data_IF_954721458927
#
_entry.id   IF_954721458927
#
_cell.length_a   1.000
_cell.length_b   1.000
_cell.length_c   1.000
_cell.angle_alpha   90.00
_cell.angle_beta   90.00
_cell.angle_gamma   90.00
#
_symmetry.space_group_name_H-M   'P 1'
#
loop_
_entity.id
_entity.type
_entity.pdbx_description
1 polymer ?
#
# COMPACT_ATOMS: atom_id res chain seq x y z
N UNK A 1 12.25 -1.34 10.87
CA UNK A 1 11.38 -0.21 10.82
C UNK A 1 9.70 -0.85 10.09
N UNK A 2 8.83 0.08 10.19
CA UNK A 2 7.81 -0.09 9.89
C UNK A 2 7.30 0.56 8.54
N UNK A 3 6.83 -0.64 7.30
CA UNK A 3 6.59 -0.40 6.26
C UNK A 3 5.31 -0.77 5.81
N UNK A 4 4.61 0.00 4.98
CA UNK A 4 3.49 -0.13 4.60
C UNK A 4 3.89 -0.17 3.11
N UNK A 5 3.20 -1.14 2.66
CA UNK A 5 3.34 -1.21 1.11
C UNK A 5 1.75 -1.05 -0.21
N UNK A 6 2.35 0.09 -0.93
CA UNK A 6 1.21 0.36 -1.93
C UNK A 6 0.42 -1.02 -2.31
N UNK A 7 -0.74 -0.52 -3.44
CA UNK A 7 -1.38 -1.89 -3.64
C UNK A 7 -0.97 -2.56 -4.51
N UNK A 8 -0.12 -2.42 -5.77
CA UNK A 8 0.40 -2.98 -6.25
C UNK A 8 1.78 -3.84 -5.99
N UNK A 9 2.26 -3.51 -4.76
CA UNK A 9 3.15 -4.16 -4.08
C UNK A 9 2.48 -5.00 -3.60
N UNK A 10 1.48 -5.04 -2.82
CA UNK A 10 0.81 -6.30 -1.63
C UNK A 10 0.04 -7.22 -2.69
N UNK A 11 0.15 -6.67 -3.82
CA UNK A 11 -0.34 -7.92 -4.92
C UNK A 11 0.83 -8.58 -5.83
N UNK A 12 1.58 -8.17 -6.05
CA UNK A 12 2.78 -8.72 -6.53
C UNK A 12 3.75 -9.56 -5.51
N UNK A 13 3.47 -9.13 -3.99
CA UNK A 13 4.36 -9.97 -3.06
C UNK A 13 3.80 -10.91 -2.59
N UNK A 14 2.29 -10.80 -2.59
CA UNK A 14 1.59 -12.19 -1.93
C UNK A 14 1.43 -13.44 -3.36
N UNK A 15 1.47 -12.62 -5.40
CA UNK A 15 1.15 -13.89 -6.02
C UNK A 15 2.90 -14.10 -5.96
N UNK A 16 3.98 -13.61 -5.23
CA UNK A 16 5.49 -13.33 -5.82
C UNK A 16 5.86 -13.89 -7.31
N UNK A 17 5.02 -12.38 -7.43
CA UNK A 17 4.84 -12.20 -9.23
C UNK A 17 6.40 -11.67 -9.42
N UNK A 18 7.10 -11.88 -10.90
CA UNK A 18 8.09 -11.83 -11.42
C UNK A 18 8.16 -9.89 -11.52
N UNK A 19 7.30 -9.20 -11.53
CA UNK A 19 6.79 -7.76 -10.78
C UNK A 19 7.80 -7.19 -10.05
N UNK A 20 7.24 -7.58 -8.77
CA UNK A 20 8.24 -7.13 -7.66
C UNK A 20 9.35 -6.24 -8.02
N UNK A 21 9.87 -5.46 -7.44
CA UNK A 21 10.84 -5.04 -7.30
C UNK A 21 11.89 -5.45 -6.86
N UNK A 22 13.10 -5.40 -7.14
CA UNK A 22 14.12 -6.50 -6.20
C UNK A 22 14.60 -5.68 -4.54
N UNK A 23 14.86 -4.54 -5.12
CA UNK A 23 14.41 -3.49 -3.65
C UNK A 23 13.47 -3.65 -2.71
N UNK A 24 12.12 -3.95 -3.05
CA UNK A 24 10.97 -4.58 -2.28
C UNK A 24 10.96 -5.74 -1.97
N UNK A 25 11.37 -6.58 -2.45
CA UNK A 25 11.55 -7.92 -2.14
C UNK A 25 12.84 -8.21 -0.88
N UNK A 26 13.50 -7.42 -0.89
CA UNK A 26 14.91 -7.40 -0.09
C UNK A 26 14.42 -6.83 1.64
N UNK A 27 13.71 -5.77 1.16
CA UNK A 27 12.67 -4.80 2.74
C UNK A 27 12.17 -5.93 2.79
N UNK A 28 11.01 -6.14 2.42
CA UNK A 28 9.47 -7.28 2.81
C UNK A 28 10.87 -8.65 3.31
N UNK A 29 11.53 -9.14 2.98
CA UNK A 29 12.37 -10.53 2.91
C UNK A 29 13.08 -9.94 4.72
N UNK A 30 13.08 -8.83 4.85
CA UNK A 30 14.35 -8.65 6.00
C UNK A 30 13.45 -8.95 7.35
N UNK A 31 13.42 -9.61 7.96
CA UNK A 31 12.67 -9.84 9.60
C UNK A 31 12.03 -8.68 10.33
N UNK A 32 13.59 -7.70 10.01
CA UNK A 32 13.52 -6.54 11.22
C UNK A 32 12.78 -6.07 10.95
N UNK A 33 12.03 -6.09 9.69
CA UNK A 33 10.61 -4.75 9.08
C UNK A 33 9.19 -5.48 9.77
N UNK A 34 8.78 -4.54 10.46
CA UNK A 34 7.43 -4.56 10.35
C UNK A 34 6.72 -4.55 8.97
N UNK A 35 5.97 -5.48 8.19
CA UNK A 35 5.21 -4.64 7.20
C UNK A 35 3.64 -4.88 7.59
N UNK A 36 3.13 -3.62 7.32
CA UNK A 36 1.30 -3.25 6.75
C UNK A 36 0.83 -3.40 5.87
N UNK A 37 -0.46 -3.75 5.56
CA UNK A 37 -1.04 -3.47 4.45
C UNK A 37 -2.67 -2.63 4.65
N UNK A 38 -2.92 -1.47 4.24
CA UNK A 38 -4.16 -0.82 4.20
C UNK A 38 -5.55 -1.56 4.29
N UNK A 39 -5.80 -1.22 5.19
CA UNK A 39 -7.87 -1.67 3.84
C UNK A 39 -7.88 -0.44 3.36
N UNK A 40 -7.59 0.75 2.99
CA UNK A 40 -7.53 1.17 1.62
C UNK A 40 -7.51 0.45 0.34
N UNK A 41 -6.31 -0.42 0.61
CA UNK A 41 -5.83 -1.08 -0.63
C UNK A 41 -7.14 -2.48 -1.07
N UNK A 42 -7.78 -2.72 0.14
CA UNK A 42 -8.48 -3.87 0.32
C UNK A 42 -10.06 -2.90 -0.68
N UNK A 43 -10.18 -1.64 -0.30
CA UNK A 43 -11.15 -1.36 -0.43
C UNK A 43 -10.70 -0.80 -2.16
N UNK A 44 -9.85 -0.62 -2.65
CA UNK A 44 -9.44 -0.09 -3.85
C UNK A 44 -9.13 -1.27 -4.79
N UNK A 45 -8.92 -2.70 -4.33
CA UNK A 45 -9.19 -3.98 -4.80
C UNK A 45 -10.46 -4.15 -5.78
N UNK A 46 -11.45 -4.05 -4.23
CA UNK A 46 -12.96 -4.26 -4.66
C UNK A 46 -13.37 -3.50 -5.59
N UNK A 47 -13.17 -2.25 -5.93
CA UNK A 47 -13.72 -1.21 -6.70
C UNK A 47 -13.20 -1.49 -8.03
N UNK A 48 -11.75 -1.29 -8.46
CA UNK A 48 -11.09 -1.60 -9.69
C UNK A 48 -11.78 -2.76 -9.92
N UNK A 49 -11.35 -3.95 -9.14
CA UNK A 49 -11.78 -5.39 -9.42
C UNK A 49 -13.00 -5.55 -9.89
N UNK A 50 -13.91 -4.42 -9.35
CA UNK A 50 -15.83 -4.68 -9.58
C UNK A 50 -15.37 -3.99 -11.16
N UNK A 51 -14.44 -3.02 -11.75
CA UNK A 51 -14.45 -2.38 -13.34
C UNK A 51 -13.59 -2.94 -14.09
N UNK A 52 -13.30 -4.62 -13.92
CA UNK A 52 -13.23 -5.46 -15.15
C UNK A 52 -11.62 -5.21 -14.65
N UNK A 53 -10.76 -4.16 -14.15
CA UNK A 53 -9.30 -4.06 -13.89
C UNK A 53 -8.63 -5.60 -14.09
N UNK A 54 -7.74 -5.69 -15.18
CA UNK A 54 -6.98 -6.94 -15.04
C UNK A 54 -6.24 -7.20 -13.99
N UNK A 55 -5.19 -6.17 -13.47
CA UNK A 55 -4.55 -6.13 -12.39
C UNK A 55 -4.70 -5.94 -11.12
N UNK A 56 -6.29 -5.91 -10.60
CA UNK A 56 -7.02 -6.03 -9.83
C UNK A 56 -7.93 -7.28 -9.98
N UNK A 57 -7.83 -8.21 -10.61
CA UNK A 57 -8.57 -9.43 -10.72
C UNK A 57 -8.23 -10.86 -9.66
N UNK A 58 -8.07 -10.23 -8.28
CA UNK A 58 -8.06 -10.87 -7.11
C UNK A 58 -9.47 -11.23 -6.17
N UNK A 59 -9.37 -12.33 -5.42
CA UNK A 59 -10.35 -12.49 -4.55
C UNK A 59 -9.52 -11.34 -3.54
N UNK A 60 -10.29 -10.46 -3.10
CA UNK A 60 -10.41 -9.55 -1.36
C UNK A 60 -9.78 -10.68 -0.34
N UNK A 61 -11.11 -11.58 -0.19
CA UNK A 61 -10.78 -12.41 1.14
C UNK A 61 -9.86 -13.32 1.34
N UNK A 62 -9.41 -14.19 0.13
CA UNK A 62 -8.21 -14.72 0.07
C UNK A 62 -7.07 -13.76 0.30
N UNK A 63 -6.38 -12.79 -0.34
CA UNK A 63 -5.36 -11.75 -0.30
C UNK A 63 -5.45 -11.61 0.70
N UNK A 64 -6.54 -11.07 1.72
CA UNK A 64 -6.77 -10.21 3.21
C UNK A 64 -5.75 -11.14 4.03
N UNK A 65 -6.58 -12.67 3.52
CA UNK A 65 -5.86 -14.28 4.57
C UNK A 65 -4.62 -14.15 4.50
N UNK A 66 -4.33 -14.39 3.52
CA UNK A 66 -2.85 -14.82 3.07
C UNK A 66 -2.04 -13.67 3.68
N UNK A 67 -2.57 -12.05 3.61
CA UNK A 67 -1.18 -11.34 4.09
C UNK A 67 -1.14 -11.50 5.61
N UNK A 68 -2.56 -11.55 6.37
CA UNK A 68 -2.76 -11.84 7.66
C UNK A 68 -1.82 -13.04 8.08
N UNK A 69 -1.36 -14.19 7.48
CA UNK A 69 -0.89 -15.64 8.28
C UNK A 69 0.34 -15.12 7.53
N UNK A 70 0.79 -14.15 6.43
CA UNK A 70 2.56 -14.10 6.42
C UNK A 70 3.10 -12.81 7.19
N UNK A 71 2.25 -12.32 8.25
CA UNK A 71 2.53 -11.95 9.36
C UNK A 71 2.23 -10.31 9.22
N UNK A 72 1.41 -9.91 8.10
CA UNK A 72 1.32 -7.97 7.99
C UNK A 72 0.42 -7.50 9.09
N UNK A 73 0.40 -6.22 9.42
CA UNK A 73 -0.49 -6.22 10.32
C UNK A 73 -1.55 -5.03 9.43
N UNK A 74 -2.56 -5.21 9.36
CA UNK A 74 -3.56 -4.69 8.92
C UNK A 74 -3.99 -3.34 9.37
N UNK A 75 -3.67 -2.47 8.57
CA UNK A 75 -3.78 -0.65 9.29
C UNK A 75 -5.25 -0.09 8.74
N UNK A 76 -6.24 0.10 9.71
CA UNK A 76 -6.88 0.34 9.62
C UNK A 76 -7.34 1.78 9.14
N UNK A 77 -8.33 2.27 8.30
CA UNK A 77 -8.62 3.97 7.72
C UNK A 77 -9.07 4.86 9.05
N UNK A 78 -8.60 5.38 9.74
CA UNK A 78 -9.55 6.30 10.60
C UNK A 78 -9.90 7.25 10.41
N UNK A 79 -10.69 8.42 11.11
CA UNK A 79 -11.00 9.77 10.69
C UNK A 79 -9.95 11.15 10.55
N UNK A 80 -8.71 10.32 11.56
CA UNK A 80 -7.37 11.18 11.26
C UNK A 80 -6.86 10.86 9.92
N UNK A 81 -7.00 9.70 9.22
CA UNK A 81 -6.78 9.59 7.96
C UNK A 81 -6.85 10.27 6.78
N UNK A 82 -8.30 10.59 6.70
CA UNK A 82 -9.24 10.43 5.77
C UNK A 82 -8.91 12.03 5.83
N UNK A 83 -9.23 12.73 7.22
CA UNK A 83 -9.01 14.26 7.10
C UNK A 83 -7.35 14.99 6.88
N UNK A 84 -6.55 14.04 6.86
CA UNK A 84 -4.96 14.49 6.79
C UNK A 84 -4.89 14.24 5.49
N UNK A 85 -5.74 13.55 4.37
CA UNK A 85 -5.92 13.82 3.10
C UNK A 85 -6.12 15.27 2.43
N UNK A 86 -6.73 16.14 2.89
CA UNK A 86 -7.27 17.68 2.46
C UNK A 86 -5.77 18.34 3.11
N UNK A 87 -4.75 17.81 3.62
CA UNK A 87 -3.35 18.88 4.12
C UNK A 87 -2.34 18.36 2.29
N UNK A 88 -2.57 17.17 1.85
CA UNK A 88 -1.70 17.29 1.00
C UNK A 88 -1.80 17.69 -0.11
N UNK A 89 -0.52 18.11 -0.73
CA UNK A 89 -0.36 18.83 -2.16
C UNK A 89 -0.86 18.02 -3.57
N UNK A 90 -1.02 18.77 -4.66
CA UNK A 90 -2.07 17.60 -5.76
C UNK A 90 -0.79 17.80 -6.17
N UNK A 91 -0.37 16.45 -6.00
CA UNK A 91 0.75 16.07 -6.85
C UNK A 91 0.25 14.79 -7.43
N UNK A 92 -0.76 13.85 -7.30
CA UNK A 92 -1.65 13.03 -7.81
C UNK A 92 -2.87 13.02 -7.75
N UNK A 93 -3.91 12.18 -8.30
CA UNK A 93 -5.63 12.34 -8.43
C UNK A 93 -5.94 11.38 -7.43
N UNK A 94 -5.42 10.06 -7.99
CA UNK A 94 -6.18 8.71 -7.24
C UNK A 94 -5.87 8.85 -5.89
N UNK A 95 -7.37 8.86 -4.82
CA UNK A 95 -7.48 8.82 -3.71
C UNK A 95 -7.02 8.01 -3.14
N UNK A 96 -7.03 6.58 -3.46
CA UNK A 96 -6.35 5.45 -2.68
C UNK A 96 -5.26 5.72 -2.47
N UNK A 97 -4.51 6.23 -3.69
CA UNK A 97 -2.81 6.56 -2.79
C UNK A 97 -2.42 7.38 -2.11
N UNK A 98 -3.53 8.66 -2.61
CA UNK A 98 -3.06 10.07 -1.28
C UNK A 98 -4.06 9.48 -0.50
N UNK A 99 -4.70 9.23 0.30
CA UNK A 99 -5.40 7.66 1.09
C UNK A 99 -4.16 7.37 1.66
N UNK A 100 -3.31 6.33 1.00
CA UNK A 100 -2.02 5.61 1.80
C UNK A 100 -0.93 6.33 2.22
N UNK A 101 -0.73 7.78 1.13
CA UNK A 101 0.49 9.12 1.96
C UNK A 101 0.15 9.62 3.03
N UNK A 102 -1.41 9.58 2.83
CA UNK A 102 -1.42 10.14 4.48
C UNK A 102 -1.56 9.29 5.43
N UNK A 103 -1.41 8.02 5.90
CA UNK A 103 -1.47 7.38 6.78
C UNK A 103 -0.39 6.82 6.92
N UNK A 104 0.46 7.04 6.02
CA UNK A 104 2.31 6.97 6.25
C UNK A 104 2.55 8.15 7.39
N UNK A 105 2.14 9.32 6.70
CA UNK A 105 2.52 10.46 7.40
C UNK A 105 2.03 10.38 9.16
N UNK A 106 0.44 10.25 9.34
CA UNK A 106 -0.14 10.07 10.24
C UNK A 106 0.47 8.76 11.22
N UNK A 107 0.73 7.96 10.92
CA UNK A 107 1.29 6.77 11.87
C UNK A 107 2.95 6.58 11.61
N UNK A 108 3.71 7.78 11.51
CA UNK A 108 5.06 7.54 11.24
C UNK A 108 5.33 6.20 10.70
N UNK A 109 4.99 5.93 9.73
CA UNK A 109 5.55 4.57 8.98
C UNK A 109 6.00 5.01 7.48
N UNK A 110 7.05 4.53 7.17
CA UNK A 110 7.54 4.36 5.41
C UNK A 110 6.43 3.72 4.56
N UNK A 111 5.93 4.57 4.17
CA UNK A 111 5.01 4.49 2.16
C UNK A 111 6.24 3.90 1.40
N UNK A 112 6.12 2.48 0.86
CA UNK A 112 7.00 1.32 -0.48
C UNK A 112 5.80 1.91 -1.29
N UNK A 113 6.64 2.22 -2.38
CA UNK A 113 6.15 2.35 -3.61
C UNK A 113 6.68 2.00 -4.75
N UNK A 114 6.05 1.64 -6.07
CA UNK A 114 6.60 1.18 -7.02
C UNK A 114 6.19 2.91 -8.32
N UNK A 115 5.39 3.68 -7.67
CA UNK A 115 4.70 4.63 -8.80
C UNK A 115 5.47 5.82 -8.30
N UNK A 116 6.53 6.37 -9.67
CA UNK A 116 7.03 7.58 -9.40
C UNK A 116 6.38 8.89 -8.92
N UNK A 117 4.86 8.86 -9.32
CA UNK A 117 4.09 10.01 -8.93
C UNK A 117 3.59 10.02 -7.47
N UNK A 118 3.24 8.79 -6.92
CA UNK A 118 3.19 8.93 -5.13
C UNK A 118 4.43 9.04 -4.95
N UNK A 119 5.39 8.57 -5.13
CA UNK A 119 7.19 9.20 -4.81
C UNK A 119 7.40 10.44 -4.64
N UNK A 120 6.57 11.25 -5.41
CA UNK A 120 6.92 12.91 -5.62
C UNK A 120 6.03 13.48 -4.16
N UNK A 121 5.41 12.64 -3.60
CA UNK A 121 4.97 13.45 -2.09
C UNK A 121 5.68 13.81 -1.23
N UNK A 122 6.04 14.83 -0.25
CA UNK A 122 6.42 15.41 0.81
C UNK A 122 5.96 13.73 1.72
N UNK A 123 7.04 13.62 2.65
CA UNK A 123 7.22 12.97 3.79
C UNK A 123 7.51 11.45 3.64
N UNK A 124 7.02 10.42 4.20
CA UNK A 124 7.93 9.39 4.67
C UNK A 124 7.71 7.91 3.30
N UNK A 125 8.01 8.43 2.32
CA UNK A 125 7.96 7.74 0.90
C UNK A 125 8.82 7.59 0.44
N UNK A 126 9.36 5.78 0.38
CA UNK A 126 9.99 6.13 -0.57
C UNK A 126 9.56 4.54 -1.66
N UNK A 127 10.11 4.81 -2.97
CA UNK A 127 10.38 4.22 -4.39
C UNK A 127 11.39 3.00 -4.03
N UNK A 128 10.55 1.86 -4.89
CA UNK A 128 11.10 0.79 -4.28
C UNK A 128 11.37 0.02 -6.20
#
# INVERSE_FOLDING_TARGET
>A
MKLLLDTHLILWAAADAAELPGRARTLIEDSAHTLFFSVASLWEIVIKGGLDRDDFQVDPHVLRRNLLDAGYVELPITSAHVLAVEQLPAVHRDPFDRLLVAQAISEGVTLLTHDHTVARYPGPVQHV
#
